data_IF_672844236369
#
_entry.id   IF_672844236369
#
_cell.length_a   1.000
_cell.length_b   1.000
_cell.length_c   1.000
_cell.angle_alpha   90.00
_cell.angle_beta   90.00
_cell.angle_gamma   90.00
#
_symmetry.space_group_name_H-M   'P 1'
#
loop_
_entity.id
_entity.type
_entity.pdbx_description
1 polymer ?
#
# COMPACT_ATOMS: atom_id res chain seq x y z
N UNK A 1 -12.41 -2.33 -12.24
CA UNK A 1 -10.70 -1.42 -12.30
C UNK A 1 -9.90 -2.23 -10.90
N UNK A 2 -10.96 -3.37 -9.93
CA UNK A 2 -9.76 -3.60 -9.29
C UNK A 2 -9.17 -4.97 -8.77
N UNK A 3 -9.07 -5.44 -10.16
CA UNK A 3 -8.45 -7.14 -10.26
C UNK A 3 -7.28 -6.66 -10.65
N UNK A 4 -6.68 -5.34 -11.49
CA UNK A 4 -5.56 -5.64 -12.34
C UNK A 4 -4.57 -4.87 -11.15
N UNK A 5 -4.86 -4.63 -10.10
CA UNK A 5 -4.30 -3.78 -9.04
C UNK A 5 -3.82 -4.68 -8.12
N UNK A 6 -4.64 -6.02 -7.72
CA UNK A 6 -4.68 -7.20 -7.01
C UNK A 6 -3.80 -7.78 -7.50
N UNK A 7 -3.55 -7.86 -8.75
CA UNK A 7 -2.80 -9.02 -9.59
C UNK A 7 -1.26 -8.43 -9.78
N UNK A 8 -1.33 -6.74 -9.62
CA UNK A 8 0.15 -6.34 -9.68
C UNK A 8 0.96 -6.41 -8.34
N UNK A 9 -0.34 -6.62 -7.09
CA UNK A 9 0.21 -6.61 -5.52
C UNK A 9 0.71 -7.86 -5.84
N UNK A 10 -0.20 -8.93 -6.24
CA UNK A 10 0.35 -10.37 -5.83
C UNK A 10 1.57 -10.79 -6.63
N UNK A 11 1.96 -9.89 -7.92
CA UNK A 11 3.54 -10.13 -8.18
C UNK A 11 4.33 -9.92 -7.86
N UNK A 12 3.98 -8.61 -7.15
CA UNK A 12 5.19 -7.45 -6.21
C UNK A 12 5.24 -8.37 -5.51
N UNK A 13 4.52 -9.41 -4.42
CA UNK A 13 4.43 -10.32 -3.48
C UNK A 13 5.38 -11.43 -3.77
N UNK A 14 4.60 -12.09 -4.82
CA UNK A 14 5.90 -13.00 -5.13
C UNK A 14 7.47 -12.87 -5.76
N UNK A 15 7.76 -11.68 -6.11
CA UNK A 15 8.85 -10.92 -6.52
C UNK A 15 9.53 -11.07 -4.69
N UNK A 16 8.91 -10.52 -4.05
CA UNK A 16 9.62 -10.05 -2.71
C UNK A 16 9.69 -11.32 -1.96
N UNK A 17 8.46 -12.54 -2.04
CA UNK A 17 9.06 -13.91 -1.64
C UNK A 17 9.95 -14.65 -2.28
N UNK A 18 10.25 -14.54 -3.39
CA UNK A 18 11.26 -15.19 -4.12
C UNK A 18 12.97 -14.50 -3.70
N UNK A 19 12.90 -13.94 -3.07
CA UNK A 19 14.15 -13.05 -2.46
C UNK A 19 14.76 -12.69 -3.95
N UNK A 20 14.24 -12.98 -5.26
CA UNK A 20 15.12 -12.20 -6.53
C UNK A 20 15.22 -10.29 -6.05
N UNK A 21 14.14 -9.89 -5.61
CA UNK A 21 14.10 -8.10 -5.68
C UNK A 21 15.47 -7.34 -5.13
N UNK A 22 15.83 -6.19 -5.07
CA UNK A 22 16.92 -5.74 -4.92
C UNK A 22 17.07 -6.10 -3.24
N UNK A 23 18.09 -5.69 -2.56
CA UNK A 23 18.20 -6.54 -1.05
C UNK A 23 17.67 -5.13 -0.25
N UNK A 24 17.65 -4.05 -0.55
CA UNK A 24 16.84 -2.66 -0.03
C UNK A 24 14.97 -3.43 -0.28
N UNK A 25 14.62 -3.53 -0.94
CA UNK A 25 13.72 -4.04 -0.82
C UNK A 25 13.12 -5.12 0.09
N UNK A 26 13.81 -6.24 -0.20
CA UNK A 26 13.77 -7.11 0.81
C UNK A 26 13.71 -7.05 2.57
N UNK A 27 14.55 -5.90 2.63
CA UNK A 27 14.77 -5.32 4.06
C UNK A 27 13.71 -4.26 4.57
N UNK A 28 12.68 -3.93 3.44
CA UNK A 28 11.66 -2.90 3.89
C UNK A 28 10.71 -3.73 4.36
N UNK A 29 9.66 -2.94 5.09
CA UNK A 29 8.50 -3.31 5.50
C UNK A 29 7.35 -3.04 4.55
N UNK A 30 6.64 -4.03 4.21
CA UNK A 30 5.87 -3.74 2.97
C UNK A 30 4.59 -3.78 3.41
N UNK A 31 3.66 -2.61 3.57
CA UNK A 31 2.06 -2.58 4.16
C UNK A 31 1.38 -1.87 2.85
N UNK A 32 -0.15 -2.92 2.78
CA UNK A 32 -1.07 -2.28 1.80
C UNK A 32 -1.88 -1.43 2.93
N UNK A 33 -2.43 -0.33 3.08
CA UNK A 33 -3.81 0.55 4.10
C UNK A 33 -4.69 0.41 3.13
N UNK A 34 -5.93 0.12 3.73
CA UNK A 34 -7.34 0.23 2.76
C UNK A 34 -8.34 0.68 3.75
N UNK A 35 -9.27 1.21 3.58
CA UNK A 35 -10.30 1.02 4.60
C UNK A 35 -11.11 0.17 5.17
N UNK A 36 -11.73 0.26 6.31
CA UNK A 36 -12.81 -0.74 6.81
C UNK A 36 -13.71 -1.03 6.31
N UNK A 37 -13.50 -2.68 5.86
CA UNK A 37 -14.41 -3.72 4.87
C UNK A 37 -13.86 -3.69 3.65
N UNK A 38 -12.77 -2.92 3.60
CA UNK A 38 -11.93 -3.42 2.30
C UNK A 38 -12.05 -5.05 1.34
N UNK A 39 -12.24 -5.72 0.74
CA UNK A 39 -12.13 -6.64 0.26
C UNK A 39 -10.67 -7.16 0.70
N UNK A 40 -10.48 -8.40 1.30
CA UNK A 40 -8.77 -9.11 1.64
C UNK A 40 -8.16 -9.15 0.70
N UNK A 41 -7.33 -9.00 0.27
CA UNK A 41 -6.31 -9.76 -0.60
C UNK A 41 -5.33 -11.74 0.06
N UNK A 42 -6.29 -12.43 -0.08
CA UNK A 42 -5.42 -13.07 0.45
C UNK A 42 -4.36 -14.12 -0.33
N UNK A 43 -3.54 -14.30 0.97
CA UNK A 43 -2.31 -15.33 -0.04
C UNK A 43 -0.73 -14.25 -0.39
N UNK A 44 -1.14 -13.05 0.22
CA UNK A 44 0.19 -12.38 0.40
C UNK A 44 1.49 -12.60 1.30
N UNK A 45 2.19 -13.08 1.19
CA UNK A 45 3.41 -13.49 2.15
C UNK A 45 4.32 -12.25 2.77
N UNK A 46 4.68 -11.25 2.16
CA UNK A 46 5.68 -10.15 2.35
C UNK A 46 4.85 -8.90 2.19
N UNK A 47 3.85 -9.35 1.73
CA UNK A 47 2.78 -7.56 1.86
C UNK A 47 2.02 -7.45 3.06
N UNK A 48 1.81 -7.09 4.04
CA UNK A 48 0.60 -6.95 5.33
C UNK A 48 -0.35 -5.82 4.65
N UNK A 49 -1.27 -6.62 4.99
CA UNK A 49 -2.74 -5.61 4.72
C UNK A 49 -3.26 -4.73 5.74
N UNK A 50 -3.30 -3.15 6.04
CA UNK A 50 -3.55 -2.81 7.37
C UNK A 50 -4.82 -1.74 7.39
N UNK A 51 -6.20 -2.42 7.92
CA UNK A 51 -7.31 -1.65 7.78
C UNK A 51 -6.97 -0.68 8.65
N UNK A 52 -7.41 0.74 8.18
CA UNK A 52 -7.15 2.34 9.03
C UNK A 52 -8.62 2.81 8.61
N UNK A 53 -8.60 3.78 9.67
CA UNK A 53 -9.72 5.31 9.41
C UNK A 53 -10.83 4.93 9.66
N UNK A 54 -11.83 5.58 9.74
CA UNK A 54 -13.55 5.46 9.71
C UNK A 54 -13.99 5.52 8.68
N UNK A 55 -13.55 6.35 7.66
CA UNK A 55 -14.20 7.26 6.84
C UNK A 55 -14.37 5.72 5.49
N UNK A 56 -15.02 5.58 4.33
CA UNK A 56 -14.92 4.99 3.66
C UNK A 56 -14.64 5.88 2.20
N UNK A 57 -14.74 4.82 0.84
CA UNK A 57 -14.62 5.65 0.25
C UNK A 57 -13.92 6.88 -0.59
N UNK A 58 -14.19 7.63 -1.16
CA UNK A 58 -13.27 8.97 -1.64
C UNK A 58 -12.81 9.68 -0.56
N UNK A 59 -13.67 10.10 0.76
CA UNK A 59 -13.95 11.18 2.11
C UNK A 59 -12.44 10.08 3.09
N UNK A 60 -12.30 8.48 2.92
CA UNK A 60 -11.15 7.74 3.42
C UNK A 60 -9.49 8.31 2.31
N UNK A 61 -9.82 8.08 1.18
CA UNK A 61 -8.90 8.56 0.24
C UNK A 61 -8.21 9.64 0.62
N UNK A 62 -9.59 10.84 0.80
CA UNK A 62 -8.64 11.98 1.06
C UNK A 62 -8.69 12.58 2.88
N UNK A 63 -8.80 11.57 3.50
CA UNK A 63 -8.58 12.46 4.87
C UNK A 63 -7.74 11.18 5.71
N UNK A 64 -8.02 9.86 5.75
CA UNK A 64 -7.40 9.08 6.60
C UNK A 64 -6.51 8.35 5.93
N UNK A 65 -6.85 8.49 4.75
CA UNK A 65 -5.01 7.51 4.15
C UNK A 65 -4.24 8.93 4.17
N UNK A 66 -4.31 9.75 3.83
CA UNK A 66 -3.64 11.22 3.64
C UNK A 66 -2.79 11.61 4.95
N UNK A 67 -3.68 11.42 6.21
CA UNK A 67 -3.30 11.40 7.55
C UNK A 67 -2.04 9.98 7.85
N UNK A 68 -2.28 9.31 7.60
CA UNK A 68 -1.76 7.67 8.06
C UNK A 68 -0.48 7.84 6.82
N UNK A 69 -0.32 8.38 5.87
CA UNK A 69 0.48 8.81 4.76
C UNK A 69 1.73 9.93 5.06
N UNK A 70 1.56 10.08 6.00
CA UNK A 70 2.29 11.63 6.31
C UNK A 70 3.31 11.44 7.25
N UNK A 71 3.67 10.58 7.40
CA UNK A 71 5.02 9.78 7.99
C UNK A 71 5.50 8.63 7.29
N UNK A 72 5.14 8.40 6.40
CA UNK A 72 5.38 6.92 5.58
C UNK A 72 5.72 7.13 4.15
N UNK A 73 6.86 6.20 3.37
CA UNK A 73 6.99 6.34 1.98
C UNK A 73 5.56 5.63 1.24
N UNK A 74 5.03 6.25 0.71
CA UNK A 74 3.52 6.12 0.06
C UNK A 74 3.95 5.41 -1.57
N UNK A 75 3.83 3.70 -2.18
CA UNK A 75 3.42 4.26 -3.60
C UNK A 75 1.97 3.70 -3.83
N UNK A 76 1.98 4.71 -4.81
CA UNK A 76 0.32 4.55 -5.48
C UNK A 76 0.10 3.56 -6.61
N UNK A 77 -0.27 2.47 -6.55
CA UNK A 77 -0.91 1.38 -7.70
C UNK A 77 -1.72 1.77 -8.54
N UNK A 78 -2.86 2.49 -8.10
CA UNK A 78 -3.75 3.48 -8.55
C UNK A 78 -4.01 4.54 -8.91
N UNK A 79 -4.02 5.24 -9.78
CA UNK A 79 -3.96 6.33 -10.26
C UNK A 79 -4.76 7.53 -9.75
N UNK A 80 -4.98 7.43 -8.40
CA UNK A 80 -5.61 8.47 -7.39
C UNK A 80 -5.07 8.83 -6.01
N UNK A 81 -3.67 8.05 -5.83
CA UNK A 81 -3.93 8.47 -4.53
C UNK A 81 -2.86 9.74 -4.53
N UNK A 82 -3.09 10.22 -2.97
CA UNK A 82 -2.62 12.25 -2.86
C UNK A 82 -0.99 11.90 -2.90
N UNK A 83 -0.94 12.61 -3.46
CA UNK A 83 0.63 13.03 -4.54
C UNK A 83 0.92 14.11 -3.44
N UNK A 84 1.40 13.62 -2.23
CA UNK A 84 2.02 15.16 -1.24
C UNK A 84 3.54 14.00 -0.48
N UNK A 85 4.59 14.01 -1.88
CA UNK A 85 5.82 14.22 -1.20
C UNK A 85 6.28 14.86 0.00
N UNK A 86 6.68 14.03 0.88
CA UNK A 86 7.94 14.92 2.07
C UNK A 86 8.93 13.88 1.93
N UNK A 87 9.86 14.36 1.23
CA UNK A 87 10.91 14.01 1.30
C UNK A 87 11.61 14.90 2.64
N UNK A 88 12.01 13.58 3.19
CA UNK A 88 12.33 14.72 4.94
C UNK A 88 13.85 14.81 4.74
N UNK A 89 14.72 15.40 4.01
CA UNK A 89 15.81 15.71 3.94
C UNK A 89 16.17 16.06 5.41
N UNK A 90 17.46 16.18 5.85
CA UNK A 90 18.16 16.51 6.93
C UNK A 90 17.86 15.93 8.68
#
# INVERSE_FOLDING_TARGET
MQRYAAEIVKAMDRLLASGEAPQQLLDAEWQILAPPNAQTLPGLRRIAIKQIGSLQGHAWDQIDLARAAAGTRLVSLANSGPVLHRAISS
#
